data_IF_226092506496
#
_entry.id   IF_226092506496
#
_cell.length_a   1.000
_cell.length_b   1.000
_cell.length_c   1.000
_cell.angle_alpha   90.00
_cell.angle_beta   90.00
_cell.angle_gamma   90.00
#
_symmetry.space_group_name_H-M   'P 1'
#
loop_
_entity.id
_entity.type
_entity.pdbx_description
1 polymer ?
#
# COMPACT_ATOMS: atom_id res chain seq x y z
N UNK A 1 -27.92 -7.21 -55.84
CA UNK A 1 -27.06 -6.89 -57.02
C UNK A 1 -25.89 -7.39 -56.20
N UNK A 2 -25.34 -8.35 -56.31
CA UNK A 2 -23.72 -8.79 -56.55
C UNK A 2 -23.17 -8.84 -57.25
N UNK A 3 -21.97 -8.51 -56.63
CA UNK A 3 -20.74 -8.70 -57.38
C UNK A 3 -19.69 -8.87 -56.51
N UNK A 4 -19.40 -10.40 -57.13
CA UNK A 4 -18.04 -11.46 -56.43
C UNK A 4 -17.03 -11.23 -57.73
N UNK A 5 -15.96 -10.93 -57.38
CA UNK A 5 -14.59 -11.62 -58.24
C UNK A 5 -13.85 -12.49 -57.28
N UNK A 6 -13.70 -13.63 -57.93
CA UNK A 6 -12.77 -14.81 -57.73
C UNK A 6 -11.82 -14.67 -58.08
N UNK A 7 -10.31 -14.74 -57.72
CA UNK A 7 -9.17 -15.03 -58.64
C UNK A 7 -8.48 -16.42 -57.68
N UNK A 8 -8.73 -17.75 -58.69
CA UNK A 8 -7.87 -18.78 -58.60
C UNK A 8 -6.65 -19.22 -58.56
N UNK A 9 -5.51 -19.52 -57.52
CA UNK A 9 -4.41 -20.20 -57.95
C UNK A 9 -3.30 -19.64 -58.02
N UNK A 10 -1.58 -19.48 -58.01
CA UNK A 10 -0.93 -20.83 -57.50
C UNK A 10 0.48 -20.44 -57.14
N UNK A 11 1.11 -20.97 -55.80
CA UNK A 11 2.29 -20.81 -55.39
C UNK A 11 3.14 -21.11 -54.32
N UNK A 12 3.26 -22.41 -54.15
CA UNK A 12 3.99 -22.86 -53.33
C UNK A 12 5.36 -22.35 -53.32
N UNK A 13 5.80 -21.48 -52.25
CA UNK A 13 7.09 -20.72 -51.48
C UNK A 13 7.15 -21.61 -50.23
N UNK A 14 8.16 -21.94 -49.95
CA UNK A 14 8.28 -22.57 -48.08
C UNK A 14 9.65 -21.30 -47.50
N UNK A 15 9.47 -21.50 -46.52
CA UNK A 15 10.72 -20.97 -45.90
C UNK A 15 11.25 -19.37 -45.68
N UNK A 16 11.06 -18.66 -44.76
CA UNK A 16 11.38 -17.75 -43.96
C UNK A 16 11.01 -17.06 -43.33
N UNK A 17 11.42 -18.00 -41.86
CA UNK A 17 11.08 -17.41 -40.51
C UNK A 17 10.35 -16.18 -40.33
N UNK A 18 9.07 -15.84 -40.21
CA UNK A 18 8.42 -14.87 -39.19
C UNK A 18 8.71 -14.85 -37.86
N UNK A 19 10.11 -14.04 -37.04
CA UNK A 19 10.44 -14.19 -36.34
C UNK A 19 9.54 -13.15 -35.06
N UNK A 20 8.76 -13.23 -34.69
CA UNK A 20 7.43 -13.22 -33.70
C UNK A 20 8.28 -12.55 -32.83
N UNK A 21 8.75 -11.02 -32.69
CA UNK A 21 8.94 -10.91 -31.31
C UNK A 21 7.84 -10.65 -30.49
N UNK A 22 7.40 -11.45 -29.40
CA UNK A 22 6.55 -11.73 -28.62
C UNK A 22 7.64 -10.49 -27.48
N UNK A 23 6.74 -9.48 -27.48
CA UNK A 23 6.82 -8.31 -26.72
C UNK A 23 6.25 -8.94 -25.38
N UNK A 24 6.99 -9.78 -24.44
CA UNK A 24 6.70 -9.41 -23.35
C UNK A 24 6.69 -8.37 -22.05
N UNK A 25 5.35 -7.92 -22.66
CA UNK A 25 4.60 -6.62 -21.98
C UNK A 25 4.43 -7.34 -20.57
N UNK A 26 5.31 -7.17 -19.99
CA UNK A 26 5.29 -7.33 -18.11
C UNK A 26 4.49 -6.06 -17.69
N UNK A 27 3.71 -6.30 -17.22
CA UNK A 27 2.80 -5.19 -17.02
C UNK A 27 3.41 -4.60 -15.59
N UNK A 28 3.96 -3.20 -16.27
CA UNK A 28 4.76 -2.57 -15.33
C UNK A 28 3.76 -2.11 -14.28
N UNK A 29 3.20 -2.77 -12.77
CA UNK A 29 2.32 -2.18 -12.66
C UNK A 29 1.06 -3.39 -11.86
N UNK A 30 1.67 -4.84 -11.85
CA UNK A 30 1.03 -5.71 -11.34
C UNK A 30 1.11 -5.56 -9.74
N UNK A 31 -0.28 -5.26 -9.15
CA UNK A 31 -0.20 -5.67 -7.79
C UNK A 31 0.90 -7.00 -7.24
N UNK A 32 1.18 -6.93 -6.14
CA UNK A 32 1.88 -8.09 -5.61
C UNK A 32 1.53 -8.14 -3.65
N UNK A 33 1.53 -9.09 -3.43
CA UNK A 33 1.38 -9.88 -2.01
C UNK A 33 2.20 -10.75 -1.55
N UNK A 34 2.65 -10.08 -0.49
CA UNK A 34 3.65 -11.17 0.17
C UNK A 34 3.64 -11.19 1.39
N UNK A 35 3.49 -12.94 2.00
CA UNK A 35 3.39 -12.91 3.17
C UNK A 35 4.80 -13.22 3.63
N UNK A 36 5.28 -12.21 5.03
CA UNK A 36 6.57 -12.09 5.49
C UNK A 36 6.30 -13.02 6.63
N UNK A 37 7.08 -13.93 7.33
CA UNK A 37 7.39 -14.81 8.34
C UNK A 37 8.37 -14.27 9.18
N UNK A 38 8.22 -14.35 10.53
CA UNK A 38 8.98 -13.36 11.81
C UNK A 38 9.39 -14.96 12.52
N UNK A 39 11.44 -14.42 12.77
CA UNK A 39 11.29 -15.68 13.58
C UNK A 39 11.15 -15.46 14.98
N UNK A 40 10.40 -16.20 15.68
CA UNK A 40 10.25 -15.86 17.00
C UNK A 40 11.50 -15.61 17.87
N UNK A 41 11.28 -15.18 18.51
CA UNK A 41 12.11 -13.91 19.98
C UNK A 41 11.76 -14.60 21.27
N UNK A 42 12.32 -14.50 22.24
CA UNK A 42 12.31 -15.15 23.81
C UNK A 42 11.10 -13.98 24.10
N UNK A 43 10.91 -12.84 23.82
CA UNK A 43 10.11 -11.58 23.94
C UNK A 43 8.70 -12.62 23.91
N UNK A 44 8.45 -12.83 22.45
CA UNK A 44 6.95 -13.83 21.53
C UNK A 44 6.03 -15.12 22.71
N UNK A 45 7.61 -15.54 23.34
CA UNK A 45 6.49 -16.52 24.69
C UNK A 45 6.18 -15.67 25.92
N UNK A 46 6.62 -14.55 26.50
CA UNK A 46 6.74 -14.00 27.39
C UNK A 46 5.50 -14.05 27.96
N UNK A 47 4.78 -14.42 29.61
CA UNK A 47 3.21 -14.18 29.44
C UNK A 47 2.85 -12.49 29.68
N UNK A 48 1.65 -12.34 29.82
CA UNK A 48 1.66 -10.95 29.97
C UNK A 48 1.87 -11.25 31.77
N UNK A 49 2.26 -9.83 32.25
CA UNK A 49 2.70 -9.09 33.11
C UNK A 49 1.24 -9.20 34.47
N UNK A 50 1.65 -10.27 35.37
CA UNK A 50 -0.38 -9.93 35.79
C UNK A 50 -0.13 -8.70 36.81
N UNK A 51 1.09 -7.77 37.06
CA UNK A 51 0.81 -6.09 37.19
C UNK A 51 0.28 -5.30 36.49
N UNK A 52 0.32 -5.37 35.35
CA UNK A 52 -0.44 -4.38 33.93
C UNK A 52 -1.75 -4.98 34.39
N UNK A 53 -2.80 -4.03 34.13
CA UNK A 53 -4.19 -4.39 34.43
C UNK A 53 -4.81 -4.58 32.66
N UNK A 54 -5.38 -5.27 32.55
CA UNK A 54 -6.12 -5.49 31.41
C UNK A 54 -6.36 -4.32 30.19
N UNK A 55 -7.06 -3.09 30.85
CA UNK A 55 -6.61 -2.21 30.30
C UNK A 55 -6.68 -0.96 31.34
N UNK A 56 -5.94 0.02 30.75
CA UNK A 56 -6.16 1.60 31.45
C UNK A 56 -6.39 2.97 30.44
N UNK A 57 -6.61 3.92 31.29
CA UNK A 57 -6.77 5.33 30.17
C UNK A 57 -5.53 6.03 30.21
N UNK A 58 -5.41 6.70 29.60
CA UNK A 58 -3.82 7.82 29.87
C UNK A 58 -4.86 9.19 28.81
N UNK A 59 -4.67 10.06 29.55
CA UNK A 59 -5.36 11.24 29.10
C UNK A 59 -4.52 12.52 28.53
N UNK A 60 -4.70 13.08 27.34
CA UNK A 60 -4.05 14.43 26.55
C UNK A 60 -5.10 15.05 26.54
N UNK A 61 -3.96 15.81 26.01
CA UNK A 61 -4.56 17.31 25.94
C UNK A 61 -4.41 17.46 24.27
N UNK A 62 -4.98 18.70 23.46
CA UNK A 62 -4.24 19.05 22.16
C UNK A 62 -3.16 20.31 22.45
N UNK A 63 -2.38 20.52 22.30
CA UNK A 63 -1.59 21.81 22.31
C UNK A 63 -1.46 23.43 21.24
N UNK A 64 -2.07 21.82 19.77
CA UNK A 64 -1.58 22.51 18.46
C UNK A 64 -2.57 21.86 17.62
N UNK A 65 -2.92 22.59 16.48
CA UNK A 65 -3.34 21.66 14.99
C UNK A 65 -2.09 21.82 14.25
N UNK A 66 -1.89 20.99 13.42
CA UNK A 66 -0.87 21.08 12.23
C UNK A 66 -1.56 20.26 10.88
N UNK A 67 -1.21 21.51 9.73
CA UNK A 67 -2.00 20.95 8.42
C UNK A 67 -0.47 20.44 7.76
N UNK A 68 -1.01 18.98 6.91
CA UNK A 68 0.27 18.87 6.32
C UNK A 68 -0.07 18.64 4.87
N UNK A 69 0.36 19.55 3.95
CA UNK A 69 0.13 18.85 2.70
C UNK A 69 1.60 18.80 1.77
N UNK A 70 1.38 17.33 1.59
CA UNK A 70 1.87 16.82 0.25
C UNK A 70 1.98 17.38 -1.19
N UNK A 71 3.13 17.81 -1.64
CA UNK A 71 2.99 17.75 -3.31
C UNK A 71 2.93 16.79 -3.91
N UNK A 72 2.35 17.01 -5.23
CA UNK A 72 2.40 16.03 -6.03
C UNK A 72 3.65 15.30 -6.12
N UNK A 73 3.61 13.97 -6.90
CA UNK A 73 4.44 13.32 -7.17
C UNK A 73 5.76 13.15 -5.64
N UNK A 74 5.48 13.27 -4.47
CA UNK A 74 6.13 12.84 -3.61
C UNK A 74 5.57 11.88 -2.96
N UNK A 75 6.59 10.93 -1.56
CA UNK A 75 6.21 9.88 -1.28
C UNK A 75 5.15 10.70 0.29
N UNK A 76 4.43 10.29 0.48
CA UNK A 76 3.36 10.37 1.44
C UNK A 76 4.11 10.21 2.78
N UNK A 77 4.87 9.24 3.39
CA UNK A 77 4.82 8.73 4.43
C UNK A 77 6.31 9.52 4.95
N UNK A 78 7.28 9.36 4.14
CA UNK A 78 8.20 10.78 3.72
C UNK A 78 7.90 12.24 3.74
N UNK A 79 7.23 12.60 3.36
CA UNK A 79 6.77 13.46 3.65
C UNK A 79 5.86 14.25 4.91
N UNK A 80 5.54 13.58 5.79
CA UNK A 80 5.35 13.65 6.54
C UNK A 80 6.15 13.50 7.53
N UNK A 81 6.78 12.23 7.85
CA UNK A 81 8.19 12.16 9.15
C UNK A 81 9.10 13.41 8.69
N UNK A 82 9.53 14.16 7.34
CA UNK A 82 10.33 14.91 7.46
C UNK A 82 9.32 16.46 7.82
N UNK A 83 8.21 16.49 7.96
CA UNK A 83 7.48 17.42 8.43
C UNK A 83 7.09 17.15 9.85
N UNK A 84 6.70 15.64 10.79
CA UNK A 84 6.90 15.59 12.09
C UNK A 84 7.84 16.06 12.64
N UNK A 85 9.62 15.51 12.08
CA UNK A 85 10.50 16.29 12.35
C UNK A 85 11.16 17.82 12.25
N UNK A 86 10.42 18.30 11.41
CA UNK A 86 10.94 19.80 11.45
C UNK A 86 9.64 20.37 12.27
N UNK A 87 8.73 20.35 12.40
CA UNK A 87 7.56 20.45 13.39
C UNK A 87 8.11 20.33 15.12
N UNK A 88 9.66 19.31 15.60
CA UNK A 88 9.62 19.15 16.58
C UNK A 88 8.58 18.03 17.28
N UNK A 89 7.76 17.03 16.35
CA UNK A 89 6.24 16.48 17.15
C UNK A 89 7.01 15.27 17.51
N UNK A 90 6.87 15.39 18.89
CA UNK A 90 7.42 14.00 19.57
C UNK A 90 5.59 13.01 19.78
N UNK A 91 4.92 13.52 20.47
CA UNK A 91 3.25 12.62 20.44
C UNK A 91 2.42 13.48 19.98
N UNK A 92 1.38 13.23 19.15
CA UNK A 92 0.11 13.50 18.51
C UNK A 92 -1.04 12.23 17.79
N UNK A 93 -2.06 13.00 17.50
CA UNK A 93 -3.15 11.85 17.20
C UNK A 93 -2.94 12.47 15.65
N UNK A 94 -3.27 11.90 14.95
CA UNK A 94 -3.55 11.43 13.14
C UNK A 94 -5.08 11.83 12.93
N UNK A 95 -5.75 12.70 13.06
CA UNK A 95 -7.23 12.73 12.63
C UNK A 95 -7.60 12.83 11.86
N UNK A 96 -7.08 12.90 10.67
CA UNK A 96 -7.72 12.83 9.37
C UNK A 96 -6.06 12.64 8.31
N UNK A 97 -6.55 12.34 6.86
CA UNK A 97 -5.43 12.50 5.79
C UNK A 97 -6.87 11.68 4.45
N UNK A 98 -6.70 13.10 3.83
CA UNK A 98 -7.29 12.64 2.43
C UNK A 98 -6.76 12.78 1.29
N UNK A 99 -6.62 12.34 -0.03
CA UNK A 99 -6.40 12.76 -1.23
C UNK A 99 -6.34 11.69 -1.96
N UNK A 100 -5.71 11.59 -3.15
CA UNK A 100 -5.00 10.50 -4.56
C UNK A 100 -3.79 10.49 -4.25
N UNK A 101 -3.76 9.32 -4.44
CA UNK A 101 -2.32 8.28 -4.51
C UNK A 101 -1.94 8.23 -6.43
N UNK A 102 -0.55 7.49 -6.07
CA UNK A 102 -0.52 7.32 -7.68
C UNK A 102 0.09 5.82 -7.49
N UNK A 103 0.27 5.59 -6.47
CA UNK A 103 0.80 3.71 -5.76
C UNK A 103 0.77 3.61 -4.36
N UNK A 104 0.59 2.54 -3.73
CA UNK A 104 0.69 2.17 -2.46
C UNK A 104 1.36 0.89 -2.53
N UNK A 105 1.44 0.52 -0.94
CA UNK A 105 2.87 -0.59 -0.29
C UNK A 105 1.95 -0.37 1.01
N UNK A 106 1.22 -0.80 1.38
CA UNK A 106 0.18 -1.47 3.02
C UNK A 106 0.93 -2.93 3.27
N UNK A 107 1.06 -3.02 4.73
CA UNK A 107 0.71 -4.09 5.53
C UNK A 107 -0.45 -4.58 6.22
N UNK A 108 -0.69 -5.76 6.36
CA UNK A 108 -1.75 -6.43 7.03
C UNK A 108 -0.94 -7.51 7.86
N UNK A 109 -1.83 -7.27 9.02
CA UNK A 109 -1.77 -8.54 9.96
C UNK A 109 -2.27 -10.29 9.49
N UNK A 110 -1.16 -10.86 9.61
CA UNK A 110 -1.90 -12.60 8.64
C UNK A 110 -2.08 -13.63 9.37
N UNK A 111 -1.44 -13.40 11.17
CA UNK A 111 -1.54 -14.53 12.07
C UNK A 111 -2.29 -14.03 13.53
N UNK A 112 -2.41 -14.59 14.16
CA UNK A 112 -3.33 -14.65 15.06
C UNK A 112 -2.00 -14.44 16.61
N UNK A 113 -1.21 -15.65 16.47
CA UNK A 113 -0.41 -15.56 17.69
C UNK A 113 1.02 -15.03 17.30
N UNK A 114 2.10 -14.43 18.30
CA UNK A 114 3.15 -14.27 18.37
C UNK A 114 4.31 -15.39 17.48
N UNK A 115 5.21 -15.15 16.80
CA UNK A 115 5.71 -13.39 16.23
C UNK A 115 4.34 -13.97 15.24
N UNK A 116 3.60 -12.29 14.93
CA UNK A 116 2.77 -12.27 14.15
C UNK A 116 3.17 -11.96 12.45
N UNK A 117 2.72 -13.12 11.52
CA UNK A 117 3.09 -13.08 9.99
C UNK A 117 2.44 -11.30 9.41
N UNK A 118 2.78 -10.87 9.09
CA UNK A 118 2.46 -9.88 7.87
C UNK A 118 2.35 -9.98 6.40
N UNK A 119 1.40 -9.64 5.51
CA UNK A 119 1.32 -9.57 3.96
C UNK A 119 1.26 -8.36 3.91
N UNK A 120 2.75 -8.00 2.99
CA UNK A 120 2.84 -7.09 2.39
C UNK A 120 1.82 -6.64 0.74
N UNK A 121 1.20 -6.05 1.17
CA UNK A 121 0.47 -5.45 -0.76
C UNK A 121 1.27 -4.44 -1.04
N UNK A 122 1.72 -3.98 -2.37
CA UNK A 122 2.06 -3.48 -3.68
C UNK A 122 1.70 -3.18 -4.68
N UNK A 123 1.58 -2.14 -5.20
CA UNK A 123 0.94 -1.49 -6.47
C UNK A 123 1.49 -0.26 -6.74
N UNK A 124 2.70 0.05 -7.46
CA UNK A 124 3.73 1.06 -7.17
C UNK A 124 3.28 2.00 -8.35
N UNK A 125 2.08 1.81 -8.97
CA UNK A 125 1.57 2.59 -10.67
C UNK A 125 0.47 2.77 -10.30
N UNK A 126 -0.28 1.96 -9.13
CA UNK A 126 -1.98 1.67 -9.79
C UNK A 126 -2.57 2.87 -8.28
N UNK A 127 -3.22 3.66 -9.11
CA UNK A 127 -3.89 5.12 -8.78
C UNK A 127 -4.57 4.81 -7.73
N UNK A 128 -4.93 5.30 -6.13
CA UNK A 128 -5.58 5.42 -5.71
C UNK A 128 -6.51 6.31 -4.60
N UNK A 129 -7.39 6.20 -4.11
CA UNK A 129 -8.07 7.67 -3.29
C UNK A 129 -7.82 7.26 -2.30
N UNK A 130 -6.87 7.81 -1.21
CA UNK A 130 -6.79 7.81 0.23
C UNK A 130 -7.91 8.87 0.91
N UNK A 131 -8.90 8.00 1.13
CA UNK A 131 -10.16 8.11 1.87
C UNK A 131 -10.76 8.76 3.42
N UNK A 132 -9.12 7.66 4.43
CA UNK A 132 -9.14 8.10 4.85
C UNK A 132 -7.67 7.89 5.45
N UNK A 133 -7.02 8.43 6.80
CA UNK A 133 -5.74 8.19 7.73
C UNK A 133 -6.08 8.63 9.16
N UNK A 134 -5.88 7.71 9.89
CA UNK A 134 -5.87 7.75 11.13
C UNK A 134 -4.85 7.34 11.93
N UNK A 135 -4.41 7.42 13.22
CA UNK A 135 -3.11 6.80 13.90
C UNK A 135 -2.48 7.58 14.89
N UNK A 136 -1.09 7.69 15.15
CA UNK A 136 -0.54 8.25 16.10
C UNK A 136 0.83 8.37 16.12
N UNK A 137 1.74 9.48 16.11
CA UNK A 137 2.95 10.03 16.30
C UNK A 137 3.34 9.45 17.65
N UNK A 138 4.17 8.51 18.53
CA UNK A 138 4.69 7.98 19.30
C UNK A 138 6.58 8.43 19.13
N UNK A 139 6.72 9.37 20.18
CA UNK A 139 8.58 9.56 20.22
C UNK A 139 8.87 10.03 18.82
N UNK A 140 7.98 10.68 17.77
CA UNK A 140 8.17 11.22 16.51
C UNK A 140 8.24 10.37 15.50
N UNK A 141 7.89 8.43 15.60
CA UNK A 141 7.73 7.83 14.85
C UNK A 141 5.99 7.67 14.68
N UNK A 142 5.53 7.45 13.53
CA UNK A 142 4.30 7.52 12.71
C UNK A 142 4.12 6.37 12.71
N UNK A 143 2.66 5.60 13.57
CA UNK A 143 2.27 4.98 12.89
C UNK A 143 0.40 4.92 12.67
N UNK A 144 0.59 5.04 11.19
CA UNK A 144 -1.15 5.40 10.81
C UNK A 144 -1.75 3.90 10.16
N UNK A 145 -2.78 3.88 9.98
CA UNK A 145 -3.79 3.21 9.06
C UNK A 145 -4.55 3.55 8.05
N UNK A 146 -4.30 3.29 6.79
CA UNK A 146 -5.20 4.16 5.93
C UNK A 146 -6.77 3.37 5.03
N UNK A 147 -7.55 4.08 4.74
CA UNK A 147 -8.42 3.25 3.55
C UNK A 147 -8.17 3.90 2.23
N UNK A 148 -8.21 3.16 1.28
CA UNK A 148 -8.22 3.70 0.24
C UNK A 148 -9.19 3.14 -0.72
N UNK A 149 -9.88 3.66 -1.87
CA UNK A 149 -10.34 2.90 -2.85
C UNK A 149 -9.89 3.14 -3.97
N UNK A 150 -9.70 1.82 -4.56
CA UNK A 150 -8.75 1.44 -5.80
C UNK A 150 -9.36 1.02 -7.03
N UNK A 151 -8.98 0.83 -8.00
CA UNK A 151 -9.71 0.60 -9.38
C UNK A 151 -11.06 1.47 -9.44
N UNK A 152 -12.00 0.53 -10.52
CA UNK A 152 -13.04 0.88 -11.47
C UNK A 152 -14.29 0.47 -10.70
N UNK A 153 -14.07 -0.48 -9.64
CA UNK A 153 -15.16 -1.62 -9.39
C UNK A 153 -15.61 -1.11 -7.65
N UNK A 154 -14.93 0.05 -7.43
CA UNK A 154 -15.25 0.60 -6.16
C UNK A 154 -14.73 -0.72 -4.60
N UNK A 155 -13.58 -1.30 -5.17
CA UNK A 155 -12.92 -1.75 -4.34
C UNK A 155 -12.16 -0.99 -3.19
N UNK A 156 -12.22 -1.23 -1.56
CA UNK A 156 -11.61 -0.65 -0.56
C UNK A 156 -10.27 -2.10 -0.39
N UNK A 157 -9.32 -1.14 0.09
CA UNK A 157 -8.11 -2.12 0.57
C UNK A 157 -7.70 -0.83 1.88
N UNK A 158 -7.54 -1.51 2.43
CA UNK A 158 -6.69 -0.67 4.01
C UNK A 158 -5.34 -1.13 4.65
N UNK A 159 -5.16 -0.75 5.34
CA UNK A 159 -3.98 -1.56 5.70
C UNK A 159 -2.72 -0.23 6.71
N UNK A 160 -1.82 -0.34 7.03
CA UNK A 160 -0.82 0.18 7.91
C UNK A 160 0.14 0.81 6.83
#
# INVERSE_FOLDING_TARGET
>A
MKFAASFFLSGLFLSGLFLSAILLCAPAGAQTSNLVRHPATPEDRRPNDPKVPDAYAVTGKFDRIVVMRIKNKADLLRGMEQLVKKEGIKDAVILSGIGSLRGYHVHNVASRDYPVDDVFTKAPTTPANLNAMNGYIVNGQIHCHVTMAVGDKAAAISGH
#
